data_IF_128034886858
#
_entry.id   IF_128034886858
#
_cell.length_a   1.000
_cell.length_b   1.000
_cell.length_c   1.000
_cell.angle_alpha   90.00
_cell.angle_beta   90.00
_cell.angle_gamma   90.00
#
_symmetry.space_group_name_H-M   'P 1'
#
loop_
_entity.id
_entity.type
_entity.pdbx_description
1 polymer ?
#
# COMPACT_ATOMS: atom_id res chain seq x y z
N UNK A 1 -11.00 -9.40 2.12
CA UNK A 1 -9.95 -8.30 1.84
C UNK A 1 -10.79 -7.45 1.04
N UNK A 2 -10.81 -6.15 1.13
CA UNK A 2 -11.17 -5.21 -0.15
C UNK A 2 -10.10 -3.89 0.65
N UNK A 3 -9.91 -2.90 -0.83
CA UNK A 3 -9.26 -1.84 -0.63
C UNK A 3 -10.49 -1.02 -0.23
N UNK A 4 -10.02 -0.38 0.99
CA UNK A 4 -10.67 0.75 1.46
C UNK A 4 -10.99 2.43 1.15
N UNK A 5 -9.44 2.63 1.10
CA UNK A 5 -8.98 4.11 1.01
C UNK A 5 -7.78 4.02 -0.42
N UNK A 6 -7.90 4.91 -0.86
CA UNK A 6 -6.80 5.86 -2.16
C UNK A 6 -6.36 6.83 -2.06
N UNK A 7 -5.63 7.52 -1.96
CA UNK A 7 -5.12 8.76 -2.33
C UNK A 7 -4.06 8.63 -3.72
N UNK A 8 -4.55 9.60 -4.35
CA UNK A 8 -3.92 9.12 -5.73
C UNK A 8 -3.68 10.96 -6.46
N UNK A 9 -4.01 11.58 -6.09
CA UNK A 9 -4.41 12.91 -6.15
C UNK A 9 -3.90 14.37 -5.27
N UNK A 10 -2.79 13.95 -4.89
CA UNK A 10 -2.37 14.96 -3.58
C UNK A 10 -2.33 16.29 -3.87
N UNK A 11 -1.91 17.20 -2.65
CA UNK A 11 -1.65 18.81 -3.25
C UNK A 11 -0.09 18.83 -3.11
N UNK A 12 0.64 17.91 -3.54
CA UNK A 12 2.51 18.10 -3.59
C UNK A 12 2.64 18.13 -4.98
N UNK A 13 2.91 19.49 -4.90
CA UNK A 13 3.31 19.82 -6.25
C UNK A 13 4.41 19.37 -7.36
N UNK A 14 4.47 18.50 -8.06
CA UNK A 14 5.25 18.19 -9.06
C UNK A 14 5.80 17.07 -8.37
N UNK A 15 5.35 16.65 -7.46
CA UNK A 15 5.56 15.26 -6.65
C UNK A 15 4.56 14.20 -5.97
N UNK A 16 3.67 14.26 -6.57
CA UNK A 16 2.42 13.95 -6.76
C UNK A 16 2.31 12.11 -5.69
N UNK A 17 2.99 11.56 -7.24
CA UNK A 17 3.64 10.18 -7.15
C UNK A 17 4.26 9.51 -5.90
N UNK A 18 4.92 10.07 -5.07
CA UNK A 18 5.71 9.99 -4.23
C UNK A 18 4.66 10.07 -2.46
N UNK A 19 3.12 10.67 -2.84
CA UNK A 19 3.04 10.60 -2.10
C UNK A 19 1.46 10.23 -1.79
N UNK A 20 1.55 8.70 -2.95
CA UNK A 20 0.21 7.96 -2.98
C UNK A 20 0.22 7.05 -2.04
N UNK A 21 -0.48 6.49 -1.72
CA UNK A 21 -1.51 5.41 -0.84
C UNK A 21 -2.27 4.79 -0.97
N UNK A 22 -2.38 3.51 -0.47
CA UNK A 22 -4.01 3.06 -0.32
C UNK A 22 -3.93 2.20 0.87
N UNK A 23 -5.48 1.87 1.04
CA UNK A 23 -5.33 1.26 2.57
C UNK A 23 -6.21 -0.29 2.21
N UNK A 24 -5.45 -0.99 2.33
CA UNK A 24 -6.07 -2.52 2.61
C UNK A 24 -6.57 -3.16 4.25
N UNK A 25 -7.57 -3.66 3.75
CA UNK A 25 -8.45 -3.76 4.80
C UNK A 25 -8.94 -5.59 4.92
N UNK A 26 -8.40 -5.92 5.67
CA UNK A 26 -8.79 -7.59 6.07
C UNK A 26 -10.51 -7.60 6.92
N UNK A 27 -11.45 -7.66 5.97
CA UNK A 27 -12.52 -8.26 6.75
C UNK A 27 -13.12 -9.36 6.64
N UNK A 28 -12.24 -10.52 6.98
CA UNK A 28 -12.16 -12.07 7.45
C UNK A 28 -11.99 -11.87 8.82
N UNK A 29 -12.50 -13.11 9.69
CA UNK A 29 -12.04 -13.44 10.82
C UNK A 29 -10.87 -14.27 10.75
N UNK A 30 -10.33 -14.35 10.03
CA UNK A 30 -8.87 -15.20 9.60
C UNK A 30 -7.81 -14.58 9.65
N UNK A 31 -6.33 -14.61 10.33
CA UNK A 31 -5.14 -14.09 9.22
C UNK A 31 -5.08 -14.00 8.17
N UNK A 32 -4.85 -13.33 6.86
CA UNK A 32 -4.49 -12.82 5.82
C UNK A 32 -2.64 -12.43 5.64
N UNK A 33 -2.41 -13.58 5.16
CA UNK A 33 -0.53 -13.46 4.49
C UNK A 33 -0.93 -12.94 3.10
N UNK A 34 -0.05 -11.47 2.55
CA UNK A 34 0.06 -10.95 1.46
C UNK A 34 1.70 -11.84 0.89
N UNK A 35 1.66 -12.99 0.95
CA UNK A 35 2.45 -13.63 0.72
C UNK A 35 2.90 -13.48 -0.58
N UNK A 36 3.24 -13.22 -2.00
CA UNK A 36 3.31 -13.45 -3.13
C UNK A 36 2.09 -12.45 -4.28
N UNK A 37 1.57 -11.62 -2.86
CA UNK A 37 0.67 -10.51 -3.37
C UNK A 37 1.75 -9.29 -4.42
N UNK A 38 0.78 -8.53 -5.21
CA UNK A 38 0.95 -7.35 -6.10
C UNK A 38 -0.19 -6.63 -5.61
N UNK A 39 0.22 -5.35 -5.79
CA UNK A 39 -0.48 -4.21 -6.71
C UNK A 39 -0.70 -4.56 -8.06
N UNK A 40 -1.61 -4.13 -9.11
CA UNK A 40 -1.35 -4.53 -10.39
C UNK A 40 -2.35 -3.31 -10.85
N UNK A 41 -1.84 -2.92 -11.96
CA UNK A 41 -2.53 -1.85 -12.72
C UNK A 41 -2.52 -1.93 -14.62
N UNK A 42 -2.63 -1.34 -15.09
CA UNK A 42 -2.43 -1.45 -16.73
C UNK A 42 -1.28 -1.54 -17.03
N UNK A 43 -0.21 -0.94 -16.41
CA UNK A 43 1.29 -0.97 -16.79
C UNK A 43 2.61 -1.68 -16.20
N UNK A 44 2.06 -2.35 -14.93
CA UNK A 44 2.94 -2.90 -13.82
C UNK A 44 2.48 -3.34 -13.21
N UNK A 45 3.30 -4.50 -12.31
CA UNK A 45 2.70 -5.54 -11.01
C UNK A 45 4.21 -5.18 -10.21
N UNK A 46 3.60 -4.40 -9.00
CA UNK A 46 4.27 -4.35 -7.86
C UNK A 46 4.30 -5.36 -6.62
N UNK A 47 5.06 -5.94 -6.18
CA UNK A 47 4.94 -6.83 -4.87
C UNK A 47 4.97 -6.38 -4.12
N UNK A 48 3.97 -6.89 -2.89
CA UNK A 48 4.05 -6.82 -1.67
C UNK A 48 5.30 -7.39 -0.79
N UNK A 49 5.72 -6.66 0.17
CA UNK A 49 6.44 -7.45 1.65
C UNK A 49 5.46 -8.66 1.96
N UNK A 50 6.24 -10.03 2.06
CA UNK A 50 5.39 -10.81 3.03
C UNK A 50 4.90 -10.45 4.85
N UNK A 51 4.12 -10.41 4.69
CA UNK A 51 3.19 -9.25 5.71
C UNK A 51 1.73 -10.04 5.87
N UNK A 52 1.39 -10.12 7.26
CA UNK A 52 0.43 -10.63 7.84
C UNK A 52 -0.92 -9.94 8.59
N UNK A 53 -1.95 -9.20 7.78
CA UNK A 53 -3.15 -8.56 8.15
C UNK A 53 -3.62 -9.34 9.22
N UNK A 54 -4.14 -8.75 10.38
CA UNK A 54 -4.54 -9.58 11.42
C UNK A 54 -6.51 -9.71 11.18
N UNK A 55 -7.13 -10.04 11.94
CA UNK A 55 -8.79 -10.10 11.58
C UNK A 55 -8.96 -8.80 11.32
N UNK A 56 -9.93 -8.43 11.04
CA UNK A 56 -10.38 -6.48 11.15
C UNK A 56 -9.45 -6.00 10.48
N UNK A 57 -7.86 -6.36 10.92
CA UNK A 57 -6.80 -5.31 10.50
C UNK A 57 -7.12 -4.24 9.29
N UNK A 58 -5.78 -3.79 9.39
CA UNK A 58 -5.68 -2.67 8.83
C UNK A 58 -4.50 -2.82 8.16
N UNK A 59 -4.03 -2.29 6.81
CA UNK A 59 -2.81 -1.95 6.14
C UNK A 59 -2.27 -0.79 4.83
N UNK A 60 -1.53 0.06 5.45
CA UNK A 60 -1.28 0.96 4.54
C UNK A 60 -0.47 0.47 3.90
N UNK A 61 -0.41 0.77 2.42
CA UNK A 61 0.72 0.69 1.35
C UNK A 61 1.20 1.86 0.36
N UNK A 62 2.21 2.44 0.66
CA UNK A 62 2.37 3.77 0.60
C UNK A 62 3.62 3.93 -0.62
N UNK A 63 3.56 4.87 -1.72
CA UNK A 63 4.61 4.93 -2.86
C UNK A 63 6.02 4.99 -2.08
N UNK A 64 6.41 5.59 -1.61
CA UNK A 64 7.53 6.08 -0.57
C UNK A 64 7.63 5.58 0.96
N UNK A 65 8.85 4.99 1.55
CA UNK A 65 9.19 4.87 3.22
C UNK A 65 8.71 6.20 3.82
N UNK A 66 8.50 7.60 3.35
CA UNK A 66 8.02 8.97 4.19
C UNK A 66 7.26 8.87 4.45
N UNK A 67 6.36 7.99 3.83
CA UNK A 67 4.75 8.32 4.22
C UNK A 67 4.78 7.20 5.54
N UNK A 68 5.73 6.29 5.36
CA UNK A 68 5.39 5.44 6.71
C UNK A 68 5.88 5.74 7.71
N UNK A 69 6.60 7.23 7.72
CA UNK A 69 7.38 7.17 9.21
C UNK A 69 6.08 7.35 9.94
N UNK A 70 5.39 8.68 9.91
CA UNK A 70 4.00 8.49 10.71
C UNK A 70 3.35 7.73 11.46
N UNK A 71 3.20 6.20 10.13
CA UNK A 71 1.64 5.34 10.47
C UNK A 71 2.85 4.28 10.54
N UNK A 72 2.59 3.50 11.85
CA UNK A 72 3.39 1.85 12.61
C UNK A 72 2.77 0.99 12.22
N UNK A 73 1.74 1.40 10.80
CA UNK A 73 1.26 -0.24 10.29
C UNK A 73 1.46 0.05 8.62
N UNK A 74 2.62 0.40 7.89
CA UNK A 74 3.05 0.60 6.53
C UNK A 74 3.92 -0.42 6.04
N UNK A 75 3.60 -0.34 4.52
CA UNK A 75 4.43 -1.24 3.91
C UNK A 75 5.18 -0.24 2.95
N UNK A 76 6.55 -0.27 2.74
CA UNK A 76 6.96 0.83 1.49
C UNK A 76 7.15 -0.14 0.56
N UNK A 77 6.67 -0.08 -0.62
CA UNK A 77 6.62 -0.75 -1.92
C UNK A 77 7.98 -0.63 -2.58
N UNK A 78 8.90 -1.02 -2.72
CA UNK A 78 10.32 -0.85 -3.07
C UNK A 78 10.81 -0.83 -4.59
N UNK A 79 10.33 0.33 -4.81
CA UNK A 79 10.32 0.61 -6.55
C UNK A 79 10.73 2.13 -6.58
N UNK A 80 11.66 1.95 -7.71
CA UNK A 80 12.38 3.39 -8.02
C UNK A 80 12.13 3.96 -8.68
N UNK A 81 10.71 4.92 -8.38
CA UNK A 81 10.67 6.11 -9.02
C UNK A 81 10.04 6.05 -10.06
N UNK A 82 8.47 5.13 -10.25
CA UNK A 82 7.51 4.29 -11.06
C UNK A 82 6.70 5.08 -10.26
N UNK A 83 5.52 5.99 -11.40
CA UNK A 83 4.23 5.82 -11.13
C UNK A 83 3.45 4.34 -10.80
N UNK A 84 2.58 4.54 -10.01
CA UNK A 84 1.93 3.10 -9.37
C UNK A 84 0.36 3.35 -10.83
#
# INVERSE_FOLDING_TARGET
>A
MLITEVEYDTIEPNDDSRWEWLELHNTSDSLLTLDGWALVDNLAADPLPTLVITPGGYLVVAAHRRLCQPLSQCAGAGGAGGRW
#
